data_IF_638813327552
#
_entry.id   IF_638813327552
#
_cell.length_a   1.000
_cell.length_b   1.000
_cell.length_c   1.000
_cell.angle_alpha   90.00
_cell.angle_beta   90.00
_cell.angle_gamma   90.00
#
_symmetry.space_group_name_H-M   'P 1'
#
loop_
_entity.id
_entity.type
_entity.pdbx_description
1 polymer ?
#
# COMPACT_ATOMS: atom_id res chain seq x y z
N UNK A 1 23.29 -33.11 -0.83
CA UNK A 1 24.46 -32.29 -1.61
C UNK A 1 24.23 -30.60 -2.03
N UNK A 2 24.70 -29.60 -1.77
CA UNK A 2 24.60 -27.68 -1.91
C UNK A 2 24.95 -27.74 -3.23
N UNK A 3 23.96 -26.66 -3.79
CA UNK A 3 24.16 -26.29 -5.34
C UNK A 3 24.42 -24.69 -4.82
N UNK A 4 25.17 -24.21 -5.37
CA UNK A 4 25.97 -22.97 -5.74
C UNK A 4 25.08 -22.20 -7.38
N UNK A 5 24.57 -21.08 -6.87
CA UNK A 5 24.02 -20.27 -8.15
C UNK A 5 24.66 -19.24 -7.96
N UNK A 6 24.93 -18.91 -9.21
CA UNK A 6 25.55 -17.63 -9.69
C UNK A 6 24.88 -16.29 -10.28
N UNK A 7 23.10 -16.39 -10.37
CA UNK A 7 22.33 -15.76 -11.10
C UNK A 7 21.12 -16.16 -10.08
N UNK A 8 20.05 -15.19 -10.46
CA UNK A 8 18.87 -15.89 -10.52
C UNK A 8 17.99 -17.15 -11.07
N UNK A 9 17.63 -18.04 -10.39
CA UNK A 9 17.29 -19.09 -10.53
C UNK A 9 16.12 -19.83 -10.26
N UNK A 10 15.33 -19.95 -11.34
CA UNK A 10 13.99 -20.98 -10.80
C UNK A 10 14.25 -22.04 -10.88
N UNK A 11 14.29 -22.73 -9.43
CA UNK A 11 14.13 -24.25 -9.09
C UNK A 11 12.53 -24.99 -9.80
N UNK A 12 12.31 -26.15 -9.85
CA UNK A 12 11.48 -27.18 -9.99
C UNK A 12 11.47 -28.32 -9.83
N UNK A 13 10.82 -28.90 -8.54
CA UNK A 13 10.94 -30.25 -8.24
C UNK A 13 9.17 -30.86 -7.64
N UNK A 14 9.70 -32.06 -7.69
CA UNK A 14 8.16 -33.02 -8.14
C UNK A 14 8.88 -34.12 -7.13
N UNK A 15 7.70 -34.68 -6.42
CA UNK A 15 8.31 -36.74 -6.09
C UNK A 15 7.37 -37.33 -6.73
N UNK A 16 8.35 -38.86 -6.79
CA UNK A 16 7.87 -39.86 -7.06
C UNK A 16 7.38 -40.58 -6.03
N UNK A 17 6.29 -41.54 -5.94
CA UNK A 17 5.67 -42.22 -5.13
C UNK A 17 5.87 -43.37 -6.17
N UNK A 18 6.47 -44.36 -5.42
CA UNK A 18 7.12 -45.62 -6.16
C UNK A 18 5.91 -47.13 -5.76
N UNK A 19 5.45 -46.55 -4.48
CA UNK A 19 3.97 -47.39 -4.73
C UNK A 19 2.95 -47.19 -4.97
N UNK A 20 2.19 -45.83 -6.15
CA UNK A 20 1.09 -45.87 -6.93
C UNK A 20 1.93 -45.55 -8.30
N UNK A 21 2.86 -45.55 -8.09
CA UNK A 21 3.83 -45.25 -9.18
C UNK A 21 3.39 -43.77 -10.12
N UNK A 22 3.18 -43.12 -9.76
CA UNK A 22 2.95 -41.44 -9.72
C UNK A 22 3.55 -40.39 -9.48
N UNK A 23 3.98 -39.56 -10.25
CA UNK A 23 4.33 -38.18 -9.87
C UNK A 23 3.72 -37.32 -9.32
N UNK A 24 4.21 -36.35 -8.00
CA UNK A 24 2.97 -35.37 -7.80
C UNK A 24 3.28 -33.84 -8.80
N UNK A 25 2.71 -33.32 -8.48
CA UNK A 25 2.36 -31.83 -9.58
C UNK A 25 3.77 -31.18 -9.49
N UNK A 26 4.22 -30.67 -10.24
CA UNK A 26 5.36 -30.10 -10.57
C UNK A 26 5.25 -28.86 -9.78
N UNK A 27 6.52 -28.61 -8.88
CA UNK A 27 6.30 -27.36 -7.94
C UNK A 27 7.50 -25.95 -8.03
N UNK A 28 7.20 -25.10 -8.87
CA UNK A 28 8.49 -24.11 -9.20
C UNK A 28 8.47 -23.06 -7.23
N UNK A 29 9.86 -22.94 -7.71
CA UNK A 29 10.05 -21.34 -6.76
C UNK A 29 11.34 -20.64 -7.11
N UNK A 30 11.25 -19.57 -7.13
CA UNK A 30 12.19 -18.40 -7.55
C UNK A 30 13.29 -18.31 -6.77
N UNK A 31 14.64 -17.89 -6.97
CA UNK A 31 15.57 -17.18 -5.86
C UNK A 31 16.34 -16.51 -7.07
N UNK A 32 16.80 -15.19 -5.74
CA UNK A 32 17.41 -14.38 -7.07
C UNK A 32 18.46 -13.92 -5.75
N UNK A 33 19.25 -13.38 -5.92
CA UNK A 33 20.39 -13.60 -5.27
C UNK A 33 20.52 -12.20 -4.51
N UNK A 34 21.48 -12.09 -3.60
CA UNK A 34 21.66 -11.10 -2.72
C UNK A 34 20.27 -10.12 -1.96
N UNK A 35 18.82 -11.31 -1.81
CA UNK A 35 17.60 -10.69 -1.69
C UNK A 35 17.48 -11.62 -0.53
N UNK A 36 16.15 -11.03 0.27
CA UNK A 36 15.58 -11.86 1.34
C UNK A 36 14.27 -12.23 0.83
N UNK A 37 13.62 -13.44 1.20
CA UNK A 37 11.81 -13.73 0.66
C UNK A 37 11.07 -12.21 1.33
N UNK A 38 10.20 -12.12 1.05
CA UNK A 38 9.15 -11.05 1.43
C UNK A 38 8.43 -12.10 2.93
N UNK A 39 8.13 -11.26 3.66
CA UNK A 39 7.65 -11.54 5.28
C UNK A 39 6.99 -10.25 6.04
N UNK A 40 6.12 -11.28 6.67
CA UNK A 40 5.25 -10.38 7.55
C UNK A 40 6.04 -8.89 8.78
N UNK A 41 7.58 -9.25 8.86
CA UNK A 41 8.43 -8.63 9.55
C UNK A 41 9.49 -7.40 8.60
N UNK A 42 9.29 -7.37 7.27
CA UNK A 42 10.02 -6.68 5.97
C UNK A 42 8.78 -6.01 4.87
N UNK A 43 7.94 -6.84 4.80
CA UNK A 43 7.09 -5.84 4.41
C UNK A 43 5.90 -5.28 4.34
N UNK A 44 5.42 -4.08 4.19
CA UNK A 44 4.06 -3.53 5.25
C UNK A 44 3.09 -3.46 3.74
N UNK A 45 1.94 -3.08 3.76
CA UNK A 45 0.58 -2.06 2.99
C UNK A 45 1.22 -0.26 3.58
N UNK A 46 1.90 0.18 3.16
CA UNK A 46 2.22 1.69 3.27
C UNK A 46 1.03 2.97 3.57
N UNK A 47 0.51 2.20 1.94
CA UNK A 47 -1.10 3.59 1.59
C UNK A 47 -2.40 2.52 1.05
N UNK A 48 -3.03 2.92 1.25
CA UNK A 48 -4.74 2.54 0.79
C UNK A 48 -5.37 3.99 -0.01
N UNK A 49 -5.51 3.45 -1.15
CA UNK A 49 -6.27 4.36 -1.70
C UNK A 49 -7.65 4.21 -2.41
N UNK A 50 -8.56 3.51 -1.31
CA UNK A 50 -9.81 2.77 -1.75
C UNK A 50 -11.13 3.80 -2.10
N UNK A 51 -10.91 5.12 -1.87
CA UNK A 51 -12.05 5.72 -2.00
C UNK A 51 -11.56 7.21 -3.05
N UNK A 52 -11.01 7.22 -3.79
CA UNK A 52 -10.05 8.38 -4.41
C UNK A 52 -11.53 9.60 -4.68
N UNK A 53 -10.98 10.87 -4.94
CA UNK A 53 -11.96 12.08 -5.58
C UNK A 53 -12.31 11.63 -6.57
N UNK A 54 -13.22 12.22 -6.80
CA UNK A 54 -13.42 12.46 -8.30
C UNK A 54 -12.81 12.76 -9.64
N UNK A 55 -12.65 12.64 -10.50
CA UNK A 55 -11.77 13.39 -11.01
C UNK A 55 -12.00 14.72 -11.86
N UNK A 56 -11.59 15.57 -11.43
CA UNK A 56 -12.16 16.97 -12.37
C UNK A 56 -11.17 17.60 -13.35
N UNK A 57 -10.27 17.31 -13.36
CA UNK A 57 -8.88 18.00 -14.26
C UNK A 57 -9.63 17.64 -15.61
N UNK A 58 -9.22 17.93 -17.24
CA UNK A 58 -9.35 17.83 -18.44
C UNK A 58 -8.65 16.32 -18.59
N UNK A 59 -7.63 16.07 -18.24
CA UNK A 59 -6.58 15.01 -18.14
C UNK A 59 -7.54 13.59 -17.75
N UNK A 60 -7.87 14.04 -16.50
CA UNK A 60 -8.07 12.85 -15.99
C UNK A 60 -9.74 12.32 -16.44
N UNK A 61 -10.34 13.66 -16.98
CA UNK A 61 -11.78 12.96 -17.67
C UNK A 61 -11.77 12.54 -19.05
N UNK A 62 -10.31 12.64 -19.40
CA UNK A 62 -10.13 12.28 -20.95
C UNK A 62 -10.32 10.37 -20.77
N UNK A 63 -9.23 10.31 -19.64
CA UNK A 63 -9.30 8.87 -19.64
C UNK A 63 -10.38 7.91 -18.61
N UNK A 64 -10.55 8.34 -17.63
CA UNK A 64 -12.21 7.82 -17.04
C UNK A 64 -12.80 8.99 -16.33
N UNK A 65 -14.23 8.80 -16.21
CA UNK A 65 -14.85 9.64 -15.39
C UNK A 65 -15.40 8.72 -13.84
N UNK A 66 -15.01 7.43 -13.89
CA UNK A 66 -15.23 6.67 -12.77
C UNK A 66 -13.61 7.19 -11.50
N UNK A 67 -14.51 7.45 -10.18
CA UNK A 67 -13.27 7.30 -9.33
C UNK A 67 -12.25 6.38 -8.72
N UNK A 68 -13.03 5.13 -9.17
CA UNK A 68 -12.56 3.96 -8.73
C UNK A 68 -11.50 3.53 -9.84
N UNK A 69 -11.30 3.74 -10.82
CA UNK A 69 -10.47 3.79 -11.79
C UNK A 69 -8.89 4.27 -11.38
N UNK A 70 -8.91 5.30 -10.01
CA UNK A 70 -7.62 6.29 -9.56
C UNK A 70 -7.52 5.81 -8.27
N UNK A 71 -8.08 4.38 -8.00
CA UNK A 71 -7.51 3.11 -6.52
C UNK A 71 -6.08 2.66 -7.12
N UNK A 72 -5.72 2.87 -6.04
CA UNK A 72 -3.81 2.63 -5.56
C UNK A 72 -3.87 1.70 -4.72
N UNK A 73 -3.15 0.38 -4.18
CA UNK A 73 -2.42 -0.03 -2.93
C UNK A 73 -0.97 0.42 -3.04
N UNK A 74 -0.39 1.00 -2.16
CA UNK A 74 1.33 0.94 -2.00
C UNK A 74 1.54 -0.17 -1.32
N UNK A 75 2.53 -0.72 -1.51
CA UNK A 75 4.09 -1.69 -0.58
C UNK A 75 5.31 -0.81 -0.31
N UNK A 76 5.36 -1.39 0.93
CA UNK A 76 6.71 -0.57 1.07
C UNK A 76 7.85 -1.93 2.02
N UNK A 77 9.10 -1.88 1.70
CA UNK A 77 10.29 -2.47 2.09
C UNK A 77 10.70 -2.09 3.43
N UNK A 78 10.49 -2.30 4.69
CA UNK A 78 10.54 -1.86 5.74
C UNK A 78 12.13 -2.31 5.96
N UNK A 79 12.86 -3.29 5.40
CA UNK A 79 14.28 -3.80 5.81
C UNK A 79 15.27 -2.74 5.20
N UNK A 80 16.73 -3.31 5.60
CA UNK A 80 17.69 -2.74 4.86
C UNK A 80 18.22 -3.89 3.91
N UNK A 81 17.38 -4.90 3.62
CA UNK A 81 17.72 -6.06 2.32
C UNK A 81 16.90 -5.23 1.65
N UNK A 82 16.87 -5.96 0.04
CA UNK A 82 16.29 -6.07 -1.04
C UNK A 82 15.26 -7.55 -1.01
N UNK A 83 13.96 -6.92 -1.01
CA UNK A 83 13.09 -8.29 -1.01
C UNK A 83 13.08 -8.85 -2.19
N UNK A 84 12.94 -10.04 -2.14
CA UNK A 84 12.16 -10.39 -3.58
C UNK A 84 10.61 -11.04 -3.12
N UNK A 85 10.31 -10.42 -4.23
CA UNK A 85 8.45 -10.73 -4.52
C UNK A 85 7.82 -11.87 -5.62
N UNK A 86 9.12 -12.53 -5.13
CA UNK A 86 8.57 -13.53 -7.08
C UNK A 86 7.61 -14.79 -5.72
N UNK A 87 6.55 -14.60 -6.66
CA UNK A 87 5.34 -15.79 -6.10
C UNK A 87 4.32 -15.51 -4.82
N UNK A 88 4.86 -14.17 -4.59
CA UNK A 88 3.44 -13.12 -4.01
C UNK A 88 2.48 -12.67 -4.60
N UNK A 89 1.10 -12.60 -3.87
CA UNK A 89 0.09 -12.49 -4.97
C UNK A 89 -0.86 -12.13 -3.77
N UNK A 90 -1.51 -11.30 -4.27
CA UNK A 90 -3.34 -10.75 -3.25
C UNK A 90 -3.96 -12.15 -4.03
N UNK A 91 -4.37 -12.21 -2.69
CA UNK A 91 -5.56 -13.50 -2.83
C UNK A 91 -6.97 -13.30 -2.23
N UNK A 92 -6.63 -12.18 -1.67
CA UNK A 92 -8.39 -11.31 -1.56
C UNK A 92 -8.16 -9.98 -1.12
N UNK A 93 -9.62 -9.57 -1.66
CA UNK A 93 -9.79 -7.76 -2.34
C UNK A 93 -9.71 -7.82 -3.28
N UNK A 94 -8.43 -8.08 -3.96
CA UNK A 94 -8.13 -7.03 -5.41
C UNK A 94 -6.71 -8.54 -5.85
N UNK A 95 -6.92 -8.91 -7.20
CA UNK A 95 -6.04 -9.81 -7.71
C UNK A 95 -5.28 -9.36 -8.54
N UNK A 96 -3.71 -9.84 -7.37
CA UNK A 96 -2.37 -9.14 -8.15
C UNK A 96 -1.25 -10.56 -8.10
N UNK A 97 -0.97 -11.00 -9.13
CA UNK A 97 0.87 -11.71 -8.89
C UNK A 97 1.79 -11.35 -9.17
N UNK A 98 3.15 -10.72 -8.58
CA UNK A 98 4.02 -10.43 -8.61
C UNK A 98 4.97 -11.05 -9.85
N UNK A 99 5.11 -10.75 -10.31
CA UNK A 99 5.63 -11.49 -11.55
C UNK A 99 7.55 -12.01 -11.17
N UNK A 100 7.85 -12.99 -11.52
CA UNK A 100 8.82 -13.63 -11.37
C UNK A 100 10.84 -13.15 -10.79
N UNK A 101 11.29 -13.00 -10.31
CA UNK A 101 12.36 -11.57 -10.09
C UNK A 101 12.00 -9.93 -9.80
N UNK A 102 10.38 -10.05 -9.33
CA UNK A 102 10.79 -8.65 -8.66
C UNK A 102 10.96 -8.14 -7.35
N UNK A 103 12.16 -7.23 -7.55
CA UNK A 103 12.82 -7.16 -6.47
C UNK A 103 12.53 -5.83 -5.91
N UNK A 104 11.80 -5.77 -4.85
CA UNK A 104 11.74 -4.16 -3.69
C UNK A 104 12.90 -3.81 -2.94
N UNK A 105 13.87 -3.09 -3.55
CA UNK A 105 14.96 -2.57 -3.06
C UNK A 105 14.97 -1.95 -1.70
N UNK A 106 15.15 -1.60 -0.60
CA UNK A 106 15.49 -1.36 0.83
C UNK A 106 14.81 0.22 0.89
N UNK A 107 13.98 0.36 1.40
CA UNK A 107 13.48 2.05 1.90
C UNK A 107 12.38 2.27 0.87
N UNK A 108 12.20 0.94 -0.26
CA UNK A 108 11.66 1.68 -1.49
C UNK A 108 10.27 1.24 -1.63
N UNK A 109 9.51 1.88 -2.27
CA UNK A 109 7.74 1.50 -2.70
C UNK A 109 7.41 1.48 -3.64
N UNK A 110 6.43 0.47 -3.52
CA UNK A 110 5.87 -0.39 -4.55
C UNK A 110 4.43 -0.32 -5.03
N UNK A 111 4.35 0.56 -6.24
CA UNK A 111 2.47 0.75 -6.54
C UNK A 111 1.26 0.20 -7.10
N UNK A 112 1.20 -0.51 -6.64
CA UNK A 112 -0.18 -1.31 -7.56
C UNK A 112 -1.03 -0.44 -7.95
N UNK A 113 -1.99 -0.31 -8.90
CA UNK A 113 -2.95 0.51 -9.55
C UNK A 113 -4.09 0.17 -10.20
N UNK A 114 -5.18 0.36 -9.89
CA UNK A 114 -6.30 0.09 -10.46
C UNK A 114 -6.49 0.24 -12.41
N UNK A 115 -6.27 1.15 -12.96
CA UNK A 115 -6.37 1.74 -14.19
C UNK A 115 -4.59 2.56 -14.33
N UNK A 116 -3.85 2.43 -15.08
CA UNK A 116 -2.59 2.80 -15.19
C UNK A 116 -2.43 4.22 -16.12
N UNK A 117 -3.50 4.13 -17.13
CA UNK A 117 -3.83 5.42 -17.76
C UNK A 117 -4.44 6.61 -17.00
N UNK A 118 -5.44 6.48 -16.07
CA UNK A 118 -6.05 6.89 -14.73
C UNK A 118 -4.82 7.33 -13.65
N UNK A 119 -4.48 6.41 -13.57
CA UNK A 119 -3.10 6.59 -12.81
C UNK A 119 -2.43 7.87 -12.81
N UNK A 120 -1.68 7.10 -14.00
CA UNK A 120 -0.63 8.78 -14.98
C UNK A 120 -1.07 9.25 -14.92
N UNK A 121 -2.57 9.74 -15.45
CA UNK A 121 -3.35 10.89 -15.55
C UNK A 121 -3.45 11.70 -14.19
N UNK A 122 -3.59 10.91 -13.24
CA UNK A 122 -3.33 12.35 -12.13
C UNK A 122 -2.14 12.22 -11.53
N UNK A 123 -1.30 11.68 -11.35
CA UNK A 123 -0.14 11.23 -10.42
C UNK A 123 0.84 11.63 -11.48
N UNK A 124 0.78 11.73 -12.64
CA UNK A 124 2.18 11.29 -13.42
C UNK A 124 3.12 10.56 -13.50
N UNK A 125 4.30 10.66 -13.56
CA UNK A 125 5.24 9.58 -13.14
C UNK A 125 5.74 9.50 -12.31
N UNK A 126 5.92 8.30 -11.71
CA UNK A 126 6.72 8.75 -9.54
C UNK A 126 7.89 8.66 -9.76
N UNK A 127 8.04 9.48 -9.22
CA UNK A 127 9.72 10.12 -8.75
C UNK A 127 10.92 9.17 -8.30
N UNK A 128 9.97 8.65 -6.90
CA UNK A 128 10.84 7.54 -6.38
C UNK A 128 10.80 5.96 -5.94
N UNK A 129 9.30 5.88 -6.55
CA UNK A 129 8.31 4.56 -6.07
C UNK A 129 7.94 3.83 -8.05
N UNK A 130 7.77 2.65 -7.83
CA UNK A 130 7.74 2.12 -8.94
C UNK A 130 6.29 1.80 -9.42
N UNK A 131 5.66 1.55 -9.92
CA UNK A 131 4.54 0.52 -10.42
C UNK A 131 5.02 -0.70 -10.70
N UNK A 132 4.21 -1.39 -9.86
CA UNK A 132 3.93 -2.96 -10.23
C UNK A 132 3.29 -3.75 -11.48
N UNK A 133 1.85 -2.83 -11.31
CA UNK A 133 1.17 -3.18 -12.38
C UNK A 133 -0.38 -2.89 -12.27
N UNK A 134 -1.07 -3.23 -13.04
CA UNK A 134 -2.83 -2.93 -12.56
C UNK A 134 -3.50 -4.20 -12.13
N UNK A 135 -3.75 -4.26 -10.76
CA UNK A 135 -4.59 -5.06 -10.24
C UNK A 135 -6.48 -5.27 -10.94
N UNK A 136 -6.97 -6.82 -10.65
CA UNK A 136 -7.77 -6.94 -11.04
C UNK A 136 -9.10 -6.85 -9.79
N UNK A 137 -10.26 -6.83 -10.19
CA UNK A 137 -11.21 -5.99 -9.37
C UNK A 137 -11.37 -4.42 -8.68
N UNK A 138 -11.93 -4.07 -7.63
CA UNK A 138 -11.70 -2.74 -7.01
C UNK A 138 -11.87 -3.04 -5.84
N UNK A 139 -11.55 -1.71 -4.80
CA UNK A 139 -11.43 -1.58 -3.41
C UNK A 139 -12.59 -1.34 -3.12
N UNK A 140 -13.27 -2.03 -1.71
CA UNK A 140 -14.23 -1.92 -1.35
C UNK A 140 -14.31 -0.29 -0.87
N UNK A 141 -15.29 0.49 -1.22
CA UNK A 141 -15.47 2.14 -0.33
C UNK A 141 -16.36 1.58 1.12
N UNK A 142 -17.12 0.53 1.63
CA UNK A 142 -17.22 0.10 2.67
C UNK A 142 -16.44 -0.80 3.13
N UNK A 143 -15.10 -0.33 3.15
CA UNK A 143 -14.01 -1.76 3.55
C UNK A 143 -14.07 -3.19 3.51
N UNK A 144 -12.82 -3.63 3.24
CA UNK A 144 -12.56 -5.00 3.04
C UNK A 144 -11.09 -5.81 3.51
N UNK A 145 -11.84 -7.09 3.13
CA UNK A 145 -10.21 -8.33 3.68
C UNK A 145 -9.01 -7.89 3.00
N UNK A 146 -8.15 -7.36 2.69
CA UNK A 146 -6.83 -7.56 1.91
C UNK A 146 -6.29 -8.64 2.69
N UNK A 147 -5.71 -9.79 1.70
CA UNK A 147 -4.50 -10.83 1.95
C UNK A 147 -3.78 -11.19 1.20
N UNK A 148 -2.47 -10.67 1.62
CA UNK A 148 -1.36 -10.42 1.02
C UNK A 148 -0.32 -12.19 1.14
N UNK A 149 -0.33 -12.89 0.22
CA UNK A 149 0.17 -13.99 0.39
C UNK A 149 1.13 -14.65 -0.06
N UNK A 150 2.20 -15.32 -0.29
CA UNK A 150 3.61 -16.06 -0.97
C UNK A 150 2.99 -17.61 -1.10
N UNK A 151 3.56 -17.99 -2.04
CA UNK A 151 3.54 -19.43 -2.26
C UNK A 151 2.82 -20.58 -1.12
N UNK A 152 1.63 -21.48 -1.66
CA UNK A 152 0.90 -21.83 -1.04
C UNK A 152 -0.11 -21.29 0.31
N UNK A 153 0.26 -21.06 1.13
CA UNK A 153 -0.58 -20.22 2.22
C UNK A 153 -0.10 -19.65 3.30
N UNK A 154 1.18 -19.37 3.01
CA UNK A 154 1.85 -18.31 3.85
C UNK A 154 1.02 -16.73 3.62
N UNK A 155 0.81 -16.32 4.85
CA UNK A 155 -0.02 -14.80 4.75
C UNK A 155 0.91 -13.81 5.16
N UNK A 156 1.20 -13.30 4.49
CA UNK A 156 2.45 -12.27 4.94
C UNK A 156 1.84 -11.06 5.33
N UNK A 157 0.47 -10.65 4.93
CA UNK A 157 -0.46 -9.56 5.29
C UNK A 157 -1.91 -9.98 5.15
N UNK A 158 -2.43 -9.63 6.57
CA UNK A 158 -3.97 -10.25 6.59
C UNK A 158 -4.37 -8.46 7.08
N UNK A 159 -4.95 -7.57 6.62
CA UNK A 159 -5.79 -6.85 7.07
C UNK A 159 -7.16 -6.39 6.72
N UNK A 160 -8.15 -5.83 7.93
CA UNK A 160 -9.61 -5.71 7.07
C UNK A 160 -9.58 -3.95 7.34
N UNK A 161 -9.49 -3.20 6.78
CA UNK A 161 -9.78 -1.82 6.07
C UNK A 161 -11.14 -1.82 6.16
N UNK A 162 -11.75 -0.46 6.62
CA UNK A 162 -13.28 -0.18 6.68
C UNK A 162 -13.04 1.80 6.94
N UNK A 163 -14.46 2.42 6.50
CA UNK A 163 -15.16 3.43 5.95
C UNK A 163 -14.92 3.80 7.55
N UNK A 164 -15.39 3.28 8.63
CA UNK A 164 -16.10 3.80 10.02
C UNK A 164 -15.16 3.62 11.15
N UNK A 165 -15.29 4.35 11.87
CA UNK A 165 -14.60 5.24 13.10
C UNK A 165 -14.34 3.54 13.59
N UNK A 166 -13.01 2.79 14.50
CA UNK A 166 -11.91 3.68 14.26
C UNK A 166 -10.72 3.85 13.66
N UNK A 167 -11.59 3.57 12.30
CA UNK A 167 -10.65 3.96 10.72
C UNK A 167 -10.89 5.03 10.81
N UNK A 168 -9.52 5.94 10.16
CA UNK A 168 -9.52 7.30 9.64
C UNK A 168 -11.06 8.06 9.01
N UNK A 169 -11.93 8.47 9.35
CA UNK A 169 -13.47 8.92 8.32
C UNK A 169 -12.85 9.55 6.85
N UNK A 170 -11.53 10.36 6.95
CA UNK A 170 -11.10 11.45 5.83
C UNK A 170 -10.98 10.70 4.96
N UNK A 171 -10.37 9.23 5.02
CA UNK A 171 -10.23 9.07 3.77
C UNK A 171 -11.72 8.16 3.21
N UNK A 172 -12.50 8.04 4.04
CA UNK A 172 -13.98 7.96 3.11
C UNK A 172 -14.58 8.87 2.63
N UNK A 173 -14.40 9.48 1.13
CA UNK A 173 -14.89 9.83 -0.13
C UNK A 173 -14.38 11.52 0.25
N UNK A 174 -13.22 12.03 1.34
CA UNK A 174 -13.22 13.01 1.15
C UNK A 174 -11.98 13.11 0.23
N UNK A 175 -11.17 11.76 -0.59
CA UNK A 175 -10.31 11.82 -1.30
C UNK A 175 -8.85 11.57 -0.64
N UNK A 176 -8.39 11.81 0.54
CA UNK A 176 -7.70 11.33 1.19
C UNK A 176 -7.34 9.87 1.36
N UNK A 177 -6.14 9.14 1.17
CA UNK A 177 -5.58 7.86 1.26
C UNK A 177 -5.61 7.51 3.11
N UNK A 178 -5.31 6.33 3.10
CA UNK A 178 -5.02 5.13 4.43
C UNK A 178 -4.09 5.33 4.20
N UNK A 179 -3.29 5.92 5.16
CA UNK A 179 -1.25 5.52 5.68
C UNK A 179 -1.47 4.77 6.88
N UNK A 180 -0.37 3.87 6.52
CA UNK A 180 0.12 3.13 7.94
C UNK A 180 1.23 3.76 8.44
N UNK A 181 0.76 4.13 9.92
CA UNK A 181 1.70 4.72 10.46
C UNK A 181 2.40 4.17 12.03
N UNK A 182 1.47 3.18 12.20
CA UNK A 182 1.72 2.40 13.69
C UNK A 182 2.71 1.32 13.46
N UNK A 183 2.62 0.18 14.30
CA UNK A 183 3.23 -0.96 14.37
C UNK A 183 2.20 -2.24 13.92
N UNK A 184 1.22 -2.55 13.40
CA UNK A 184 0.54 -3.42 13.42
C UNK A 184 -0.82 -2.76 12.41
N UNK A 185 -0.69 -3.77 11.52
CA UNK A 185 -1.69 -3.40 9.74
C UNK A 185 -2.85 -3.67 10.34
N UNK A 186 -3.36 -4.53 11.18
CA UNK A 186 -4.60 -4.45 11.46
C UNK A 186 -5.29 -4.35 12.22
N UNK A 187 -4.52 -3.68 12.65
CA UNK A 187 -5.54 -2.76 14.22
C UNK A 187 -5.41 -1.26 13.30
N UNK A 188 -6.81 -0.66 13.15
CA UNK A 188 -7.11 0.73 12.78
C UNK A 188 -6.51 1.75 13.41
N UNK A 189 -6.18 1.66 14.84
CA UNK A 189 -5.53 2.79 15.29
C UNK A 189 -4.04 2.89 14.73
N UNK A 190 -3.41 2.02 14.13
CA UNK A 190 -2.31 2.04 13.36
C UNK A 190 -2.05 2.80 11.66
N UNK A 191 -3.14 3.25 11.29
CA UNK A 191 -3.54 3.82 10.33
C UNK A 191 -3.92 5.35 10.66
N UNK A 192 -3.96 6.58 9.82
CA UNK A 192 -4.04 7.80 9.51
C UNK A 192 -4.62 7.85 8.56
N UNK A 193 -4.92 9.46 7.98
CA UNK A 193 -5.66 9.79 6.83
C UNK A 193 -4.03 10.35 6.12
N UNK A 194 -3.73 10.62 5.32
CA UNK A 194 -2.96 10.93 4.48
C UNK A 194 -3.17 12.65 4.34
N UNK A 195 -2.38 13.57 4.62
CA UNK A 195 -2.52 15.14 4.82
C UNK A 195 -2.53 15.87 3.51
N UNK A 196 -2.68 15.29 2.21
CA UNK A 196 -3.22 15.79 0.89
C UNK A 196 -4.10 14.94 0.72
N UNK A 197 -4.78 15.42 -0.02
CA UNK A 197 -6.17 15.02 -1.29
C UNK A 197 -5.32 14.48 -2.32
N UNK A 198 -5.51 12.72 -2.12
CA UNK A 198 -5.01 11.89 -3.48
C UNK A 198 -3.98 11.00 -2.98
N UNK A 199 -3.65 11.29 -2.02
CA UNK A 199 -2.28 10.60 -1.31
C UNK A 199 -1.40 11.10 -1.67
N UNK A 200 0.11 10.19 -1.68
CA UNK A 200 1.41 10.78 -2.15
C UNK A 200 2.02 9.12 -2.69
N UNK A 201 1.51 8.41 -3.40
CA UNK A 201 2.16 7.50 -4.09
C UNK A 201 3.45 7.32 -5.02
N UNK A 202 4.15 6.10 -3.82
CA UNK A 202 6.05 6.86 -4.42
C UNK A 202 6.64 7.54 -3.43
N UNK A 203 5.97 8.15 -2.58
CA UNK A 203 6.63 9.17 -1.67
C UNK A 203 6.06 8.85 -0.60
N UNK A 204 7.59 9.48 0.97
CA UNK A 204 6.95 9.03 2.28
C UNK A 204 5.73 10.36 2.30
N UNK A 205 4.95 9.58 3.18
CA UNK A 205 3.47 9.76 3.91
C UNK A 205 3.81 10.98 4.48
N UNK A 206 2.63 11.52 4.86
CA UNK A 206 2.38 12.47 5.73
C UNK A 206 0.71 12.19 6.03
N UNK A 207 0.98 12.00 7.49
CA UNK A 207 -0.56 12.01 8.27
C UNK A 207 -1.12 12.83 8.35
N UNK A 208 -2.52 13.46 8.03
CA UNK A 208 -3.65 14.28 8.41
C UNK A 208 -3.45 14.78 10.14
N UNK A 209 -3.16 15.68 10.35
CA UNK A 209 -3.07 16.16 11.91
C UNK A 209 -4.36 16.26 11.81
N UNK A 210 -5.01 15.62 13.27
CA UNK A 210 -6.16 15.61 13.89
C UNK A 210 -6.26 15.79 15.13
N UNK A 211 -4.96 16.02 16.14
CA UNK A 211 -4.80 16.36 16.99
C UNK A 211 -4.99 18.06 17.51
N UNK A 212 -5.18 18.76 18.35
CA UNK A 212 -4.70 20.05 18.46
C UNK A 212 -3.22 20.25 18.46
N UNK A 213 -2.56 19.90 18.83
CA UNK A 213 -1.03 20.13 19.11
C UNK A 213 -0.65 20.39 17.56
N UNK A 214 -1.28 19.27 17.30
CA UNK A 214 -0.39 19.43 15.11
C UNK A 214 -1.13 20.51 14.63
N UNK A 215 -2.73 20.71 15.11
CA UNK A 215 -3.09 21.61 14.52
C UNK A 215 -2.34 22.95 14.41
N UNK A 216 -2.34 23.71 16.10
CA UNK A 216 -1.16 24.49 16.30
C UNK A 216 -0.20 24.58 15.20
N UNK A 217 0.74 23.24 15.03
CA UNK A 217 2.09 23.41 14.56
C UNK A 217 1.92 23.67 13.31
N UNK A 218 0.60 23.55 12.40
CA UNK A 218 0.45 23.25 10.75
C UNK A 218 -0.19 24.92 10.88
N UNK A 219 -0.73 25.81 11.46
CA UNK A 219 -1.02 27.24 11.81
C UNK A 219 -0.45 28.26 12.51
N UNK A 220 1.03 27.36 12.85
CA UNK A 220 2.06 28.61 13.40
C UNK A 220 1.97 29.49 15.29
N UNK A 221 0.88 28.47 15.63
CA UNK A 221 0.10 28.90 16.78
C UNK A 221 1.75 28.41 18.14
N UNK A 222 1.97 29.23 19.02
CA UNK A 222 2.75 28.58 19.86
C UNK A 222 2.25 28.81 21.65
N UNK A 223 0.93 29.40 21.25
CA UNK A 223 0.44 29.53 22.78
C UNK A 223 -1.29 29.54 22.78
N UNK A 224 -1.91 28.68 23.45
CA UNK A 224 -2.94 28.39 23.71
C UNK A 224 -4.18 29.39 23.72
N UNK A 225 -3.55 30.17 24.19
CA UNK A 225 -4.80 32.00 24.51
C UNK A 225 -4.04 33.08 23.71
N UNK A 226 -3.22 32.48 22.79
CA UNK A 226 -3.14 33.82 21.72
C UNK A 226 -4.29 33.70 20.40
N UNK A 227 -4.66 34.83 20.34
CA UNK A 227 -5.51 35.25 19.60
C UNK A 227 -4.83 35.58 18.17
N UNK A 228 -4.48 34.97 17.12
CA UNK A 228 -3.50 35.51 16.04
C UNK A 228 -4.29 36.24 15.40
N UNK A 229 -5.47 36.01 14.89
CA UNK A 229 -6.44 36.73 13.61
C UNK A 229 -6.91 37.63 14.23
N UNK A 230 -7.20 37.87 15.79
CA UNK A 230 -8.20 38.78 16.34
C UNK A 230 -9.37 39.05 15.92
N UNK A 231 -10.09 37.79 16.46
CA UNK A 231 -11.17 37.94 16.17
C UNK A 231 -12.13 37.48 17.61
N UNK A 232 -11.40 37.65 19.00
CA UNK A 232 -11.45 37.45 20.17
C UNK A 232 -11.69 35.94 20.23
N UNK A 233 -11.59 34.62 19.93
CA UNK A 233 -11.48 33.39 20.04
C UNK A 233 -9.89 33.39 20.13
N UNK A 234 -9.48 32.47 21.25
CA UNK A 234 -7.89 31.82 21.52
C UNK A 234 -7.80 30.44 20.77
N UNK A 235 -6.85 30.13 20.16
CA UNK A 235 -6.35 29.51 19.45
C UNK A 235 -7.12 27.96 19.64
N UNK A 236 -7.15 27.61 21.15
CA UNK A 236 -7.66 26.32 21.49
C UNK A 236 -9.65 26.61 21.45
N UNK A 237 -9.55 27.36 21.50
CA UNK A 237 -11.34 28.01 21.48
C UNK A 237 -11.56 28.16 19.80
N UNK A 238 -10.89 28.26 18.87
CA UNK A 238 -11.10 28.09 17.35
C UNK A 238 -10.56 26.77 16.42
N UNK A 239 -9.86 25.22 17.76
CA UNK A 239 -9.79 24.08 17.64
C UNK A 239 -11.23 23.62 17.90
N UNK A 240 -11.78 23.93 18.68
CA UNK A 240 -12.67 23.04 19.39
C UNK A 240 -14.18 23.18 18.80
#
# INVERSE_FOLDING_TARGET
ESVMFDGPTEFKARSFDRTSNEWSPLTSTFFSLDTVPAAATNLVISEIHYRPADPTSAKELAVSSDRDDFEFIELLNTSSQPIDLSGVYFNKGINFFFADNTILEPNRRLVLVRDLEAFTARYGNLTQGKIAGEFGGRLSNDGEQLILSKSGTIELINLTYNDQAPWPIEADGNGNSLIFTGNVQAQATSWSAHAAIGGAPGMPDTALSTGYEDWKTVNGITDDLSDSDRDGLSALAEYA
#
